data_IF_314309034482
#
_entry.id   IF_314309034482
#
_cell.length_a   1.000
_cell.length_b   1.000
_cell.length_c   1.000
_cell.angle_alpha   90.00
_cell.angle_beta   90.00
_cell.angle_gamma   90.00
#
_symmetry.space_group_name_H-M   'P 1'
#
loop_
_entity.id
_entity.type
_entity.pdbx_description
1 polymer ?
#
# COMPACT_ATOMS: atom_id res chain seq x y z
N UNK A 1 23.86 -40.37 -22.83
CA UNK A 1 23.01 -39.51 -23.30
C UNK A 1 21.22 -39.23 -22.35
N UNK A 2 21.03 -40.36 -21.87
CA UNK A 2 19.91 -40.56 -20.96
C UNK A 2 19.70 -39.81 -19.76
N UNK A 3 21.04 -39.73 -19.41
CA UNK A 3 21.05 -38.87 -17.76
C UNK A 3 20.70 -37.23 -17.95
N UNK A 4 21.59 -36.78 -19.21
CA UNK A 4 21.45 -35.52 -19.86
C UNK A 4 20.30 -34.96 -20.04
N UNK A 5 19.34 -36.03 -20.89
CA UNK A 5 18.17 -35.64 -20.98
C UNK A 5 17.04 -35.51 -19.86
N UNK A 6 17.26 -36.48 -19.26
CA UNK A 6 16.54 -36.60 -17.32
C UNK A 6 16.94 -35.43 -17.11
N UNK A 7 17.91 -34.94 -16.77
CA UNK A 7 18.12 -33.65 -15.73
C UNK A 7 17.95 -32.43 -16.92
N UNK A 8 17.75 -32.49 -18.07
CA UNK A 8 17.26 -30.99 -18.53
C UNK A 8 15.86 -31.52 -18.61
N UNK A 9 14.87 -32.42 -18.18
CA UNK A 9 13.60 -32.55 -17.96
C UNK A 9 12.93 -32.22 -16.88
N UNK A 10 13.63 -32.56 -15.68
CA UNK A 10 13.43 -31.68 -14.83
C UNK A 10 13.64 -30.10 -14.56
N UNK A 11 14.58 -29.21 -15.47
CA UNK A 11 14.38 -28.32 -15.52
C UNK A 11 13.21 -27.58 -16.09
N UNK A 12 12.49 -28.37 -17.05
CA UNK A 12 11.07 -28.16 -17.52
C UNK A 12 9.53 -27.86 -16.89
N UNK A 13 10.43 -28.97 -15.64
CA UNK A 13 8.75 -28.82 -14.96
C UNK A 13 8.37 -27.48 -14.36
N UNK A 14 7.05 -26.81 -15.31
CA UNK A 14 6.76 -25.86 -14.69
C UNK A 14 6.16 -25.73 -13.24
N UNK A 15 7.44 -25.02 -12.76
CA UNK A 15 6.84 -24.55 -11.38
C UNK A 15 5.49 -23.88 -11.37
N UNK A 16 4.37 -24.65 -11.00
CA UNK A 16 3.20 -23.80 -10.58
C UNK A 16 3.23 -23.06 -9.70
N UNK A 17 4.06 -21.56 -10.50
CA UNK A 17 3.62 -20.59 -9.43
C UNK A 17 2.65 -19.97 -9.66
N UNK A 18 1.77 -20.39 -8.32
CA UNK A 18 0.19 -19.77 -7.40
C UNK A 18 0.47 -18.36 -7.11
N UNK A 19 0.22 -17.54 -8.97
CA UNK A 19 0.87 -15.98 -8.73
C UNK A 19 -0.68 -15.63 -8.73
N UNK A 20 -1.91 -16.48 -8.71
CA UNK A 20 -3.01 -15.54 -8.38
C UNK A 20 -3.10 -15.87 -6.75
N UNK A 21 -1.72 -14.77 -5.96
CA UNK A 21 -2.53 -13.98 -4.85
C UNK A 21 -3.58 -12.89 -5.22
N UNK A 22 -4.74 -13.09 -4.42
CA UNK A 22 -5.60 -12.25 -4.79
C UNK A 22 -5.19 -10.59 -4.79
N UNK A 23 -6.04 -10.14 -5.58
CA UNK A 23 -5.61 -8.82 -5.81
C UNK A 23 -6.37 -8.10 -4.44
N UNK A 24 -5.63 -7.22 -3.73
CA UNK A 24 -5.44 -6.95 -2.65
C UNK A 24 -6.46 -5.78 -2.63
N UNK A 25 -7.24 -5.76 -1.79
CA UNK A 25 -8.40 -5.22 -1.28
C UNK A 25 -8.05 -3.51 -1.05
N UNK A 26 -9.17 -2.91 -1.51
CA UNK A 26 -9.03 -1.48 -1.65
C UNK A 26 -9.74 -0.64 -1.15
N UNK A 27 -9.72 0.37 0.16
CA UNK A 27 -10.37 1.39 0.69
C UNK A 27 -9.81 2.54 0.25
N UNK A 28 -11.22 3.55 -0.36
CA UNK A 28 -10.76 4.36 -0.67
C UNK A 28 -11.47 5.35 0.49
N UNK A 29 -11.20 6.40 0.71
CA UNK A 29 -11.77 7.87 1.87
C UNK A 29 -11.41 8.71 1.69
N UNK A 30 -12.52 9.60 1.27
CA UNK A 30 -12.36 10.82 0.43
C UNK A 30 -13.22 11.93 1.58
N UNK A 31 -12.94 12.98 1.85
CA UNK A 31 -14.04 14.13 2.57
C UNK A 31 -14.17 14.84 1.47
N UNK A 32 -16.04 14.69 1.47
CA UNK A 32 -16.57 15.70 0.53
C UNK A 32 -16.74 17.06 0.93
N UNK A 33 -17.40 17.60 2.57
CA UNK A 33 -17.56 18.29 3.25
C UNK A 33 -16.54 18.18 4.46
N UNK A 34 -16.35 19.01 5.51
CA UNK A 34 -16.11 18.88 6.79
C UNK A 34 -16.80 17.52 7.70
N UNK A 35 -18.32 17.26 7.48
CA UNK A 35 -18.59 16.39 8.10
C UNK A 35 -19.23 14.98 7.00
N UNK A 36 -18.81 15.21 6.09
CA UNK A 36 -19.74 14.07 5.05
C UNK A 36 -18.10 13.05 4.48
N UNK A 37 -17.90 11.97 4.33
CA UNK A 37 -16.96 11.24 3.72
C UNK A 37 -17.68 9.95 3.06
N UNK A 38 -17.21 10.05 2.00
CA UNK A 38 -17.14 9.21 0.71
C UNK A 38 -16.39 8.41 0.90
N UNK A 39 -16.67 6.83 1.12
CA UNK A 39 -16.11 5.80 1.39
C UNK A 39 -16.53 4.51 -0.26
N UNK A 40 -15.62 4.16 -0.49
CA UNK A 40 -15.52 2.88 -1.47
C UNK A 40 -14.47 1.99 -1.11
N UNK A 41 -14.84 0.94 -0.52
CA UNK A 41 -14.65 -0.64 -0.57
C UNK A 41 -14.65 -1.64 -1.56
N UNK A 42 -13.79 -1.79 -1.99
CA UNK A 42 -13.55 -3.25 -3.11
C UNK A 42 -12.65 -3.90 -2.29
N UNK A 43 -13.50 -5.25 -2.71
CA UNK A 43 -13.07 -6.50 -2.54
C UNK A 43 -12.73 -7.65 -3.22
N UNK A 44 -12.18 -8.46 -3.30
CA UNK A 44 -12.48 -9.61 -4.46
C UNK A 44 -13.92 -10.30 -4.07
N UNK A 45 -14.49 -10.79 -5.21
CA UNK A 45 -15.85 -11.67 -5.13
C UNK A 45 -15.48 -12.92 -4.41
N UNK A 46 -14.68 -13.20 -4.59
CA UNK A 46 -14.26 -14.83 -3.84
C UNK A 46 -13.66 -14.50 -2.54
N UNK A 47 -14.24 -14.59 -1.55
CA UNK A 47 -13.40 -14.77 -0.22
C UNK A 47 -12.52 -16.60 -0.36
N UNK A 48 -11.49 -16.22 1.08
CA UNK A 48 -11.22 -17.47 1.14
C UNK A 48 -11.86 -18.11 2.43
N UNK A 49 -12.86 -17.36 3.26
CA UNK A 49 -13.26 -17.46 4.01
C UNK A 49 -14.97 -17.34 4.66
N UNK A 50 -15.43 -17.93 5.14
CA UNK A 50 -16.54 -16.99 5.58
C UNK A 50 -17.01 -15.63 6.39
N UNK A 51 -15.99 -15.39 6.95
CA UNK A 51 -15.67 -13.71 7.42
C UNK A 51 -16.06 -13.21 6.63
N UNK A 52 -16.73 -11.94 6.52
CA UNK A 52 -17.11 -10.52 5.57
C UNK A 52 -15.70 -9.46 6.47
N UNK A 53 -15.07 -9.46 4.76
CA UNK A 53 -14.10 -8.02 5.13
C UNK A 53 -14.92 -6.94 4.89
N UNK A 54 -14.65 -5.87 5.86
CA UNK A 54 -16.03 -4.84 5.84
C UNK A 54 -14.76 -3.28 6.42
N UNK A 55 -15.50 -2.52 5.91
CA UNK A 55 -14.60 -1.32 6.41
C UNK A 55 -14.96 -0.98 7.95
N UNK A 56 -14.15 -0.28 8.84
CA UNK A 56 -14.29 0.10 9.76
C UNK A 56 -14.29 1.66 10.07
N UNK A 57 -15.34 2.02 10.30
CA UNK A 57 -15.44 3.08 10.17
C UNK A 57 -14.91 4.15 11.65
N UNK A 58 -14.48 5.34 11.77
CA UNK A 58 -13.84 5.74 12.96
C UNK A 58 -14.91 5.66 13.57
N UNK A 59 -14.58 5.76 15.09
CA UNK A 59 -15.80 6.10 16.37
C UNK A 59 -16.28 7.86 16.17
N UNK A 60 -17.18 7.85 16.88
CA UNK A 60 -18.27 8.86 16.82
C UNK A 60 -18.91 9.14 14.66
N UNK A 61 -18.41 8.61 13.89
CA UNK A 61 -18.85 8.49 12.46
C UNK A 61 -20.37 7.74 12.81
N UNK A 62 -21.27 8.12 11.94
CA UNK A 62 -22.44 7.22 11.64
C UNK A 62 -22.37 6.80 9.65
N UNK A 63 -23.02 5.99 9.63
CA UNK A 63 -23.32 5.92 8.13
C UNK A 63 -24.39 6.41 7.68
N UNK A 64 -24.21 7.20 7.00
CA UNK A 64 -25.45 8.26 6.41
C UNK A 64 -26.14 7.28 5.25
N UNK A 65 -25.08 6.75 4.03
CA UNK A 65 -26.11 5.78 3.09
C UNK A 65 -25.28 4.34 3.07
N UNK A 66 -25.91 3.97 2.21
CA UNK A 66 -24.82 2.45 2.11
C UNK A 66 -25.54 1.90 0.80
N UNK A 67 -24.96 1.33 -0.37
CA UNK A 67 -25.56 0.93 -1.86
C UNK A 67 -25.20 -0.70 -1.42
N UNK A 68 -26.34 -1.66 -2.37
CA UNK A 68 -26.32 -2.84 -2.22
C UNK A 68 -24.58 -2.97 -3.12
N UNK A 69 -24.31 -4.22 -2.68
CA UNK A 69 -22.53 -4.87 -3.31
C UNK A 69 -23.41 -4.89 -5.01
N UNK A 70 -22.52 -4.61 -5.51
CA UNK A 70 -22.31 -4.57 -6.90
C UNK A 70 -21.02 -5.08 -7.56
N UNK A 71 -21.13 -6.31 -8.85
CA UNK A 71 -19.84 -6.26 -9.09
C UNK A 71 -18.62 -5.29 -10.34
N UNK A 72 -17.79 -5.62 -10.03
CA UNK A 72 -16.56 -4.69 -10.68
C UNK A 72 -15.37 -5.37 -11.18
N UNK A 73 -15.28 -5.76 -12.19
CA UNK A 73 -14.20 -6.07 -12.65
C UNK A 73 -14.10 -7.95 -12.05
N UNK A 74 -13.25 -7.80 -11.21
CA UNK A 74 -12.97 -9.66 -10.72
C UNK A 74 -13.44 -9.25 -9.10
N UNK A 75 -13.86 -8.16 -8.34
CA UNK A 75 -14.10 -8.01 -7.46
C UNK A 75 -15.76 -7.92 -7.35
N UNK A 76 -16.35 -7.11 -6.00
CA UNK A 76 -17.16 -6.78 -5.81
C UNK A 76 -17.13 -5.46 -4.56
N UNK A 77 -18.04 -4.17 -4.96
CA UNK A 77 -17.77 -2.74 -4.48
C UNK A 77 -19.24 -2.32 -3.76
N UNK A 78 -18.88 -2.33 -2.80
CA UNK A 78 -19.80 -1.41 -1.63
C UNK A 78 -19.46 0.07 -1.17
N UNK A 79 -20.28 1.45 -1.75
CA UNK A 79 -19.93 2.29 -1.70
C UNK A 79 -20.94 3.12 -0.26
N UNK A 80 -20.37 3.84 0.30
CA UNK A 80 -21.09 4.64 1.93
C UNK A 80 -20.69 6.01 2.03
N UNK A 81 -21.56 6.53 2.72
CA UNK A 81 -21.33 7.70 3.03
C UNK A 81 -21.41 8.01 4.61
N UNK A 82 -20.44 8.01 5.22
CA UNK A 82 -20.12 8.53 6.33
C UNK A 82 -20.18 10.09 7.11
N UNK A 83 -21.45 10.41 8.10
CA UNK A 83 -20.84 11.31 8.55
C UNK A 83 -20.09 11.56 10.10
N UNK A 84 -19.29 12.47 10.07
CA UNK A 84 -18.28 12.66 11.11
C UNK A 84 -18.32 13.79 11.27
N UNK A 85 -19.05 14.19 12.98
CA UNK A 85 -19.52 15.39 13.55
C UNK A 85 -18.32 16.18 13.54
N UNK A 86 -18.33 17.39 13.03
CA UNK A 86 -17.48 18.18 13.12
C UNK A 86 -16.05 17.93 12.85
N UNK A 87 -15.38 16.76 12.61
CA UNK A 87 -13.91 16.45 12.39
C UNK A 87 -13.77 16.50 11.60
N UNK A 88 -12.42 16.93 11.03
CA UNK A 88 -11.39 16.52 9.72
C UNK A 88 -11.71 15.15 9.93
N UNK A 89 -10.32 14.57 8.91
CA UNK A 89 -10.12 12.96 8.61
C UNK A 89 -9.35 12.86 9.58
N UNK A 90 -8.25 14.04 9.45
CA UNK A 90 -6.74 13.98 10.05
C UNK A 90 -7.12 13.54 11.84
N UNK A 91 -6.32 12.41 12.03
CA UNK A 91 -6.59 11.59 13.60
C UNK A 91 -7.50 10.87 13.85
N UNK A 92 -8.49 11.09 12.74
CA UNK A 92 -9.33 9.90 12.77
C UNK A 92 -8.76 8.31 12.38
N UNK A 93 -9.12 7.06 13.14
CA UNK A 93 -8.96 5.94 12.89
C UNK A 93 -9.88 4.91 12.23
N UNK A 94 -9.13 4.39 11.40
CA UNK A 94 -10.08 3.58 10.35
C UNK A 94 -9.55 2.53 9.92
N UNK A 95 -10.20 1.21 9.49
CA UNK A 95 -9.47 0.68 8.85
C UNK A 95 -10.00 -0.78 8.30
N UNK A 96 -10.13 -2.41 8.65
CA UNK A 96 -10.94 -3.39 7.35
C UNK A 96 -10.76 -4.34 8.32
N UNK A 97 -11.84 -5.30 8.72
CA UNK A 97 -12.02 -6.04 9.52
C UNK A 97 -12.22 -7.68 8.65
N UNK A 98 -11.83 -8.62 9.43
CA UNK A 98 -12.11 -9.67 8.31
C UNK A 98 -10.68 -10.04 7.66
N UNK A 99 -9.48 -9.14 7.91
CA UNK A 99 -8.49 -9.32 7.08
C UNK A 99 -7.47 -10.93 7.58
N UNK A 100 -7.25 -10.88 8.93
CA UNK A 100 -6.68 -12.29 9.24
C UNK A 100 -7.58 -13.65 9.01
N UNK A 101 -8.80 -13.70 8.70
CA UNK A 101 -9.61 -14.70 8.96
C UNK A 101 -9.79 -14.96 7.03
N UNK A 102 -9.31 -13.95 6.16
CA UNK A 102 -9.01 -14.07 5.08
C UNK A 102 -7.45 -14.12 4.30
N UNK A 103 -6.47 -14.56 5.19
CA UNK A 103 -5.32 -14.25 5.22
C UNK A 103 -5.18 -13.15 3.78
N UNK A 104 -5.76 -12.04 4.34
CA UNK A 104 -5.38 -10.67 2.82
C UNK A 104 -5.27 -9.90 3.59
N UNK A 105 -4.55 -8.41 2.40
CA UNK A 105 -4.50 -7.56 3.10
C UNK A 105 -5.40 -6.56 1.62
N UNK A 106 -5.47 -5.20 2.65
CA UNK A 106 -6.08 -4.56 2.01
C UNK A 106 -5.02 -2.89 1.88
N UNK A 107 -5.40 -2.39 0.61
CA UNK A 107 -4.74 -0.74 0.27
C UNK A 107 -5.62 0.25 0.97
N UNK A 108 -5.59 1.13 1.93
CA UNK A 108 -6.31 2.02 2.19
C UNK A 108 -5.55 3.56 1.79
N UNK A 109 -6.61 4.45 0.90
CA UNK A 109 -6.13 5.48 0.31
C UNK A 109 -7.23 6.73 1.38
N UNK A 110 -6.50 7.59 1.70
CA UNK A 110 -7.44 8.62 2.48
C UNK A 110 -7.08 10.02 2.05
N UNK A 111 -7.97 10.56 1.40
CA UNK A 111 -7.91 12.23 1.33
C UNK A 111 -8.61 13.13 1.73
N UNK A 112 -7.86 13.41 2.77
CA UNK A 112 -8.93 14.46 3.89
C UNK A 112 -8.91 15.88 3.07
N UNK A 113 -8.05 16.22 2.52
CA UNK A 113 -8.16 17.71 1.36
C UNK A 113 -7.70 17.33 0.15
N UNK A 114 -8.26 17.85 -1.25
CA UNK A 114 -8.21 17.76 -2.09
C UNK A 114 -6.26 17.31 -2.63
N UNK A 115 -5.92 18.24 -2.13
CA UNK A 115 -3.96 18.48 -2.50
C UNK A 115 -2.96 17.39 -1.33
N UNK A 116 -4.12 16.55 -0.20
CA UNK A 116 -3.36 15.73 0.38
C UNK A 116 -3.90 14.41 0.51
N UNK A 117 -3.26 13.35 0.29
CA UNK A 117 -3.11 12.03 -0.42
C UNK A 117 -2.19 11.10 0.75
N UNK A 118 -3.16 10.51 1.92
CA UNK A 118 -2.20 9.43 2.67
C UNK A 118 -2.45 7.68 1.98
N UNK A 119 -1.65 7.12 2.09
CA UNK A 119 -1.55 5.03 1.39
C UNK A 119 -1.32 4.62 2.54
N UNK A 120 -1.59 3.25 2.76
CA UNK A 120 -0.84 2.52 3.72
C UNK A 120 -1.59 1.06 3.45
N UNK A 121 -0.59 -0.38 3.27
CA UNK A 121 -1.01 -1.09 3.33
C UNK A 121 -1.91 -1.79 4.77
N UNK A 122 -2.93 -2.16 5.34
CA UNK A 122 -3.67 -3.02 6.40
C UNK A 122 -3.21 -4.73 5.92
N UNK A 123 -2.84 -5.09 7.08
CA UNK A 123 -2.70 -6.37 7.29
C UNK A 123 -3.14 -6.94 8.04
N UNK A 124 -3.41 -8.25 8.30
CA UNK A 124 -4.02 -9.27 9.34
C UNK A 124 -3.40 -8.34 10.67
N UNK A 125 -2.30 -8.66 11.10
CA UNK A 125 -1.54 -7.83 12.30
C UNK A 125 -1.71 -6.49 12.88
N UNK A 126 -1.74 -5.95 11.04
CA UNK A 126 -2.47 -4.43 11.38
C UNK A 126 -3.66 -3.78 10.75
N UNK A 127 -4.54 -3.86 11.45
CA UNK A 127 -5.62 -3.98 10.52
C UNK A 127 -6.36 -2.40 10.31
N UNK A 128 -6.20 -1.73 10.87
CA UNK A 128 -6.10 -0.38 11.53
C UNK A 128 -5.30 0.52 11.25
N UNK A 129 -6.13 1.65 10.42
CA UNK A 129 -4.63 3.01 10.16
C UNK A 129 -6.00 3.98 10.91
N UNK A 130 -4.26 4.90 11.56
CA UNK A 130 -4.74 6.30 12.09
C UNK A 130 -4.27 7.41 11.27
N UNK A 131 -5.16 8.24 10.56
CA UNK A 131 -4.94 8.93 9.51
C UNK A 131 -3.89 10.06 10.20
N UNK A 132 -2.88 10.62 9.62
CA UNK A 132 -1.84 11.49 10.41
C UNK A 132 -2.76 12.62 10.33
N UNK A 133 -2.54 13.91 11.08
CA UNK A 133 -2.26 15.08 10.58
C UNK A 133 -1.38 15.88 10.51
N UNK A 134 -1.22 16.65 9.43
CA UNK A 134 -0.30 17.54 8.35
C UNK A 134 0.59 17.52 9.83
N UNK A 135 1.69 16.67 8.98
CA UNK A 135 3.01 16.73 9.51
C UNK A 135 3.63 18.65 8.73
N UNK A 136 4.36 19.31 9.00
CA UNK A 136 5.23 20.44 8.43
C UNK A 136 6.09 19.87 7.47
N UNK A 137 6.07 20.55 6.27
CA UNK A 137 7.01 20.21 5.31
C UNK A 137 7.77 19.74 5.36
N UNK A 138 8.72 20.58 6.54
CA UNK A 138 10.85 19.97 6.70
C UNK A 138 10.07 18.78 7.70
N UNK A 139 9.02 18.09 8.59
CA UNK A 139 8.90 16.97 8.69
C UNK A 139 9.02 15.82 8.21
N UNK A 140 7.95 15.46 7.50
CA UNK A 140 7.60 15.44 6.06
C UNK A 140 9.31 15.01 5.38
N UNK A 141 10.09 16.32 4.85
CA UNK A 141 10.87 15.52 4.29
C UNK A 141 12.03 15.29 4.95
N UNK A 142 12.23 15.45 6.36
CA UNK A 142 13.30 14.66 7.00
C UNK A 142 13.12 13.10 7.09
N UNK A 143 11.66 12.79 7.24
CA UNK A 143 10.79 11.62 7.33
C UNK A 143 11.45 10.77 6.18
N UNK A 144 11.09 11.16 4.64
CA UNK A 144 11.66 10.73 3.40
C UNK A 144 12.63 10.40 3.11
N UNK A 145 13.34 11.01 3.70
CA UNK A 145 15.25 11.66 3.73
C UNK A 145 15.79 10.47 4.56
N UNK A 146 15.57 9.90 5.42
CA UNK A 146 15.69 9.10 6.70
C UNK A 146 15.02 7.63 6.06
N UNK A 147 13.92 7.79 5.86
CA UNK A 147 13.32 6.82 5.01
C UNK A 147 14.22 5.96 3.56
N UNK A 148 14.38 6.33 2.87
CA UNK A 148 15.22 6.64 2.08
C UNK A 148 16.47 6.08 1.90
N UNK A 149 17.18 6.92 3.46
CA UNK A 149 18.72 6.39 3.55
C UNK A 149 18.66 4.71 4.39
N UNK A 150 17.66 4.61 5.41
CA UNK A 150 17.30 3.19 5.89
C UNK A 150 17.28 1.79 4.41
N UNK A 151 16.51 2.84 3.37
CA UNK A 151 16.19 1.75 2.51
C UNK A 151 17.60 1.53 1.84
N UNK A 152 18.33 2.44 1.53
CA UNK A 152 19.72 2.16 0.66
C UNK A 152 20.77 1.24 1.58
N UNK A 153 20.45 1.27 2.83
CA UNK A 153 21.27 0.76 3.87
C UNK A 153 21.19 -0.56 3.97
N UNK A 154 19.81 -0.82 4.24
CA UNK A 154 19.23 -2.75 4.22
C UNK A 154 19.71 -3.08 2.70
N UNK A 155 19.01 -2.19 1.62
CA UNK A 155 19.13 -3.05 -0.03
C UNK A 155 20.47 -3.03 -0.13
N UNK A 156 20.32 -4.95 -0.24
CA UNK A 156 22.29 -5.17 -0.90
C UNK A 156 22.37 -4.64 -2.02
N UNK A 157 21.61 -4.84 -3.01
CA UNK A 157 21.68 -4.12 -4.54
C UNK A 157 22.35 -2.80 -4.49
N UNK A 158 21.45 -2.16 -3.66
CA UNK A 158 22.15 -0.83 -3.44
C UNK A 158 23.04 -0.46 -3.27
N UNK A 159 24.14 -1.65 -2.23
CA UNK A 159 25.03 -1.50 -1.44
C UNK A 159 26.16 -1.78 -2.44
N UNK A 160 25.91 -3.25 -3.04
CA UNK A 160 26.74 -3.43 -4.27
C UNK A 160 26.93 -2.57 -5.72
N UNK A 161 25.86 -1.54 -5.63
CA UNK A 161 25.61 -0.86 -6.57
C UNK A 161 26.44 0.07 -6.59
N UNK A 162 26.25 0.88 -5.51
CA UNK A 162 27.53 2.13 -4.72
C UNK A 162 28.44 1.98 -4.51
N UNK A 163 29.11 0.28 -4.10
CA UNK A 163 30.41 -0.47 -4.50
C UNK A 163 30.86 -0.16 -5.65
N UNK A 164 30.26 -1.32 -6.17
CA UNK A 164 30.73 -0.69 -8.07
C UNK A 164 30.93 0.46 -8.38
N UNK A 165 30.04 1.76 -8.28
CA UNK A 165 30.23 3.34 -8.53
C UNK A 165 31.59 3.58 -8.22
N UNK A 166 31.82 3.11 -6.84
CA UNK A 166 32.90 3.55 -6.36
C UNK A 166 34.38 3.01 -6.63
N UNK A 167 34.36 1.90 -7.17
CA UNK A 167 35.25 0.70 -7.88
C UNK A 167 35.93 1.62 -8.86
N UNK A 168 34.51 2.09 -9.42
CA UNK A 168 34.34 2.62 -11.23
C UNK A 168 35.04 3.98 -11.58
N UNK A 169 34.01 4.68 -10.54
CA UNK A 169 34.81 6.48 -10.41
C UNK A 169 35.01 6.97 -9.29
N UNK A 170 36.04 6.08 -8.47
CA UNK A 170 36.43 6.66 -7.26
C UNK A 170 35.90 7.58 -6.54
N UNK A 171 36.86 7.79 -5.35
CA UNK A 171 36.44 8.69 -4.60
C UNK A 171 36.62 10.37 -4.72
N UNK A 172 35.45 11.09 -4.45
CA UNK A 172 35.28 12.83 -4.41
C UNK A 172 34.18 12.66 -5.67
N UNK A 173 34.52 14.67 -5.83
CA UNK A 173 33.69 15.39 -6.53
C UNK A 173 33.14 14.42 -7.93
N UNK A 174 33.47 13.24 -8.47
CA UNK A 174 33.61 12.93 -9.59
C UNK A 174 32.38 11.64 -9.15
N UNK A 175 32.43 10.79 -8.20
CA UNK A 175 31.31 10.09 -7.27
C UNK A 175 29.79 10.55 -6.91
N UNK A 176 29.94 12.43 -6.74
CA UNK A 176 29.02 13.30 -6.29
C UNK A 176 28.41 13.43 -7.28
N UNK A 177 29.36 14.03 -8.30
CA UNK A 177 28.50 13.90 -9.81
C UNK A 177 27.50 13.40 -10.24
N UNK A 178 28.26 12.23 -10.47
CA UNK A 178 27.48 10.69 -11.20
C UNK A 178 26.39 10.51 -10.45
N UNK A 179 26.64 10.28 -8.79
CA UNK A 179 25.00 9.92 -7.83
C UNK A 179 24.38 10.82 -7.98
N UNK A 180 24.21 12.24 -8.32
CA UNK A 180 23.73 12.98 -8.77
C UNK A 180 23.05 12.91 -9.89
N UNK A 181 23.49 13.09 -10.79
CA UNK A 181 23.32 12.58 -12.12
C UNK A 181 22.20 11.49 -12.39
N UNK A 182 22.83 10.34 -12.05
CA UNK A 182 21.66 9.02 -12.14
C UNK A 182 20.41 9.27 -11.26
N UNK A 183 20.11 10.13 -9.97
CA UNK A 183 19.15 10.27 -9.63
C UNK A 183 17.95 11.38 -9.89
N UNK A 184 18.60 12.25 -11.04
CA UNK A 184 18.20 13.43 -11.48
C UNK A 184 17.67 12.89 -12.98
N UNK A 185 17.87 11.95 -13.12
CA UNK A 185 17.68 10.83 -14.69
C UNK A 185 16.71 9.95 -13.98
N UNK A 186 16.14 9.88 -13.11
CA UNK A 186 15.47 8.64 -12.84
C UNK A 186 14.25 9.22 -12.45
#
# INVERSE_FOLDING_TARGET
>A
MMRVISLLLLLIAPLVAEAHRFAPSALDVRALTNDEISVVWKTPAQATSNVPMLPIKPDGCEVLSETPWFPEGTGKVLRQQWACAGESLEGLTLGVSGLAANQSSAVVSVRPHPDVFFQEVLTADSPIFTVPSQRSGLATALHYLWLGAEHIAIGTDHLFFVAGLLLLVGWGARLVYTVTAFTAGH
#
